data_IF_473505461009
#
_entry.id   IF_473505461009
#
_cell.length_a   1.000
_cell.length_b   1.000
_cell.length_c   1.000
_cell.angle_alpha   90.00
_cell.angle_beta   90.00
_cell.angle_gamma   90.00
#
_symmetry.space_group_name_H-M   'P 1'
#
loop_
_entity.id
_entity.type
_entity.pdbx_description
1 polymer ?
#
# COMPACT_ATOMS: atom_id res chain seq x y z
N UNK A 1 6.66 12.64 -25.98
CA UNK A 1 7.96 11.81 -25.44
C UNK A 1 7.70 11.97 -24.14
N UNK A 2 7.28 10.74 -23.73
CA UNK A 2 6.68 9.91 -22.85
C UNK A 2 8.09 10.00 -22.26
N UNK A 3 8.51 11.00 -20.56
CA UNK A 3 9.56 10.72 -19.53
C UNK A 3 8.84 9.46 -18.85
N UNK A 4 9.80 8.79 -18.83
CA UNK A 4 9.69 6.94 -17.89
C UNK A 4 9.67 7.76 -16.44
N UNK A 5 9.00 7.52 -15.46
CA UNK A 5 8.66 8.38 -14.48
C UNK A 5 9.74 7.31 -13.20
N UNK A 6 10.47 6.72 -13.85
CA UNK A 6 11.41 5.82 -12.79
C UNK A 6 12.88 5.63 -13.01
N UNK A 7 12.84 7.10 -13.00
CA UNK A 7 14.35 7.63 -13.33
C UNK A 7 15.61 7.43 -11.93
N UNK A 8 16.32 6.47 -12.04
CA UNK A 8 16.77 6.70 -10.42
C UNK A 8 17.39 8.10 -9.75
N UNK A 9 17.95 8.92 -10.63
CA UNK A 9 17.79 10.26 -10.18
C UNK A 9 16.66 11.25 -9.43
N UNK A 10 15.48 11.00 -10.02
CA UNK A 10 14.39 11.31 -9.16
C UNK A 10 13.84 11.06 -8.25
N UNK A 11 14.25 9.11 -8.52
CA UNK A 11 13.73 8.72 -6.79
C UNK A 11 14.96 8.65 -5.87
N UNK A 12 15.76 9.14 -5.59
CA UNK A 12 17.08 9.46 -4.69
C UNK A 12 17.08 10.70 -4.75
N UNK A 13 16.59 11.88 -5.16
CA UNK A 13 16.10 13.21 -5.10
C UNK A 13 14.75 12.83 -3.71
N UNK A 14 14.15 12.39 -4.34
CA UNK A 14 12.66 11.85 -3.21
C UNK A 14 13.17 11.49 -1.69
N UNK A 15 13.77 10.65 -1.84
CA UNK A 15 14.34 9.79 -0.83
C UNK A 15 14.68 10.82 -0.26
N UNK A 16 15.91 11.81 -0.74
CA UNK A 16 16.68 12.84 0.83
C UNK A 16 15.60 13.33 0.92
N UNK A 17 14.11 14.22 0.17
CA UNK A 17 13.59 15.00 1.00
C UNK A 17 13.15 14.34 1.99
N UNK A 18 12.40 12.69 2.18
CA UNK A 18 11.95 12.51 3.31
C UNK A 18 13.15 11.70 4.37
N UNK A 19 14.36 12.00 3.96
CA UNK A 19 15.34 11.16 5.39
C UNK A 19 15.30 12.35 6.14
N UNK A 20 15.55 12.44 7.32
CA UNK A 20 15.43 13.45 8.87
C UNK A 20 16.87 13.34 9.60
N UNK A 21 17.74 13.63 8.82
CA UNK A 21 19.44 13.35 9.14
C UNK A 21 19.77 14.80 9.78
N UNK A 22 18.86 15.54 10.33
CA UNK A 22 19.52 17.01 10.99
C UNK A 22 20.21 16.67 12.28
N UNK A 23 20.03 15.94 12.65
CA UNK A 23 20.00 15.62 14.56
C UNK A 23 21.59 14.64 14.36
N UNK A 24 22.15 14.49 13.53
CA UNK A 24 24.00 13.52 13.27
C UNK A 24 24.48 14.01 13.22
N UNK A 25 25.85 13.13 13.21
CA UNK A 25 27.20 14.04 12.74
C UNK A 25 26.94 13.96 11.29
N UNK A 26 28.76 14.42 10.52
CA UNK A 26 28.65 14.31 8.85
C UNK A 26 28.87 12.71 8.81
N UNK A 27 29.54 11.86 9.72
CA UNK A 27 30.00 10.50 9.36
C UNK A 27 29.08 9.71 9.29
N UNK A 28 27.74 10.26 10.32
CA UNK A 28 26.39 8.56 10.62
C UNK A 28 25.50 9.48 9.31
N UNK A 29 25.72 10.64 9.21
CA UNK A 29 24.53 11.01 7.55
C UNK A 29 25.11 10.76 6.80
N UNK A 30 26.89 10.73 6.41
CA UNK A 30 26.97 10.10 4.95
C UNK A 30 27.02 8.46 5.31
N UNK A 31 26.91 7.97 6.16
CA UNK A 31 27.14 6.71 6.00
C UNK A 31 25.45 6.04 6.05
N UNK A 32 24.26 7.02 6.66
CA UNK A 32 23.27 6.38 6.19
C UNK A 32 22.52 6.89 4.64
N UNK A 33 22.86 7.92 4.40
CA UNK A 33 22.54 8.36 2.76
C UNK A 33 23.42 7.33 2.10
N UNK A 34 24.56 6.71 1.83
CA UNK A 34 24.92 5.80 1.22
C UNK A 34 24.44 4.61 1.21
N UNK A 35 23.84 4.26 2.49
CA UNK A 35 22.97 2.57 2.32
C UNK A 35 21.88 3.04 1.23
N UNK A 36 20.98 3.59 1.95
CA UNK A 36 19.42 4.66 1.29
C UNK A 36 19.80 4.83 -0.39
N UNK A 37 20.94 5.41 -0.60
CA UNK A 37 21.14 5.55 -1.88
C UNK A 37 21.12 4.01 -2.47
N UNK A 38 22.02 3.18 -2.35
CA UNK A 38 22.54 2.18 -2.95
C UNK A 38 21.07 1.00 -2.86
N UNK A 39 20.51 0.66 -1.71
CA UNK A 39 19.07 0.50 -1.43
C UNK A 39 17.86 1.11 -1.70
N UNK A 40 18.05 1.87 -2.63
CA UNK A 40 16.66 3.04 -2.94
C UNK A 40 15.41 2.30 -3.98
N UNK A 41 15.65 1.23 -3.74
CA UNK A 41 14.56 0.77 -4.66
C UNK A 41 13.89 -0.04 -3.26
N UNK A 42 14.35 -0.32 -2.30
CA UNK A 42 13.31 -1.08 -1.05
C UNK A 42 12.71 -0.04 -0.47
N UNK A 43 12.84 0.77 -0.55
CA UNK A 43 12.12 2.26 0.05
C UNK A 43 10.90 2.37 -0.41
N UNK A 44 9.07 2.33 0.06
CA UNK A 44 7.94 2.81 -0.95
C UNK A 44 7.84 4.18 -0.37
N UNK A 45 7.87 4.72 -1.94
CA UNK A 45 8.46 6.09 -2.21
C UNK A 45 6.43 6.84 -2.62
N UNK A 46 6.09 7.82 -2.14
CA UNK A 46 4.79 8.98 -2.75
C UNK A 46 5.01 7.57 -4.42
N UNK A 47 3.89 7.41 -4.77
CA UNK A 47 3.47 6.75 -6.22
C UNK A 47 4.20 5.86 -6.48
N UNK A 48 5.01 5.19 -5.02
CA UNK A 48 5.49 3.98 -5.86
C UNK A 48 3.99 3.01 -5.99
N UNK A 49 3.89 2.19 -6.81
CA UNK A 49 3.24 0.99 -6.84
C UNK A 49 3.81 -0.45 -5.69
N UNK A 50 2.70 -1.05 -4.99
CA UNK A 50 3.03 -1.89 -4.60
C UNK A 50 3.55 -3.15 -5.26
N UNK A 51 4.34 -3.81 -5.36
CA UNK A 51 4.69 -5.00 -5.93
C UNK A 51 4.25 -6.61 -5.01
N UNK A 52 4.11 -7.59 -5.88
CA UNK A 52 4.28 -9.18 -5.22
C UNK A 52 5.35 -10.15 -5.89
N UNK A 53 5.31 -10.81 -4.34
CA UNK A 53 6.57 -12.04 -4.35
C UNK A 53 5.36 -12.75 -5.50
N UNK A 54 6.46 -13.95 -5.89
CA UNK A 54 5.73 -14.79 -6.48
C UNK A 54 6.63 -16.24 -5.54
N UNK A 55 7.57 -15.85 -4.78
CA UNK A 55 8.04 -16.98 -3.91
C UNK A 55 7.25 -17.90 -3.24
N UNK A 56 5.56 -17.47 -3.34
CA UNK A 56 4.48 -18.76 -2.82
C UNK A 56 3.10 -18.45 -2.80
N UNK A 57 2.66 -19.05 -2.96
CA UNK A 57 1.60 -18.65 -3.10
C UNK A 57 0.40 -19.42 -1.75
N UNK A 58 -0.43 -18.29 -1.29
CA UNK A 58 -0.74 -18.60 0.19
C UNK A 58 -2.32 -19.97 0.22
N UNK A 59 -2.17 -21.47 0.23
CA UNK A 59 -3.56 -22.01 0.70
C UNK A 59 -4.03 -21.91 1.76
N UNK A 60 -5.60 -21.73 2.02
CA UNK A 60 -6.20 -21.40 3.76
C UNK A 60 -7.24 -22.58 3.78
N UNK A 61 -6.48 -23.63 4.22
CA UNK A 61 -7.54 -25.02 4.46
C UNK A 61 -8.61 -24.36 5.57
N UNK A 62 -10.12 -24.67 5.65
CA UNK A 62 -11.63 -24.31 5.94
C UNK A 62 -11.52 -25.94 7.01
N UNK A 63 -12.57 -25.76 8.10
CA UNK A 63 -12.76 -26.85 8.53
C UNK A 63 -13.60 -27.45 8.20
N UNK A 64 -14.77 -26.56 7.32
CA UNK A 64 -15.41 -27.65 6.01
C UNK A 64 -15.49 -26.31 5.01
N UNK A 65 -15.96 -27.14 4.22
CA UNK A 65 -16.94 -26.39 2.83
C UNK A 65 -17.85 -25.32 2.20
N UNK A 66 -18.32 -25.36 3.76
CA UNK A 66 -19.61 -24.86 3.67
C UNK A 66 -19.58 -23.29 3.64
N UNK A 67 -20.10 -22.45 2.56
CA UNK A 67 -19.81 -21.33 2.34
C UNK A 67 -20.84 -20.15 3.25
N UNK A 68 -19.80 -19.02 4.16
CA UNK A 68 -20.78 -18.55 5.14
C UNK A 68 -20.89 -17.18 4.02
N UNK A 69 -22.53 -17.23 4.26
CA UNK A 69 -22.33 -15.78 3.08
C UNK A 69 -23.53 -14.45 4.32
N UNK A 70 -22.35 -13.75 4.35
CA UNK A 70 -23.54 -12.05 5.28
C UNK A 70 -23.70 -11.96 4.42
N UNK A 71 -25.18 -10.86 4.92
CA UNK A 71 -25.72 -9.39 3.71
C UNK A 71 -24.52 -8.72 4.39
N UNK A 72 -24.00 -7.91 3.14
CA UNK A 72 -23.32 -6.63 3.24
C UNK A 72 -24.45 -5.21 4.45
N UNK A 73 -23.97 -4.60 5.22
CA UNK A 73 -25.01 -3.09 5.69
C UNK A 73 -24.44 -2.41 4.64
N UNK A 74 -25.67 -1.60 4.99
CA UNK A 74 -25.69 0.05 3.79
C UNK A 74 -24.90 1.03 5.02
N UNK A 75 -23.54 1.17 5.01
CA UNK A 75 -23.40 2.88 5.58
C UNK A 75 -24.15 3.47 5.30
N UNK A 76 -23.98 4.65 5.67
CA UNK A 76 -24.15 6.16 5.71
C UNK A 76 -23.52 6.82 4.71
N UNK A 77 -24.42 7.51 3.79
CA UNK A 77 -23.66 8.17 2.24
C UNK A 77 -22.73 9.17 2.48
N UNK A 78 -22.34 9.66 3.96
CA UNK A 78 -21.04 10.29 4.05
C UNK A 78 -19.85 9.22 3.83
N UNK A 79 -19.81 8.16 3.62
CA UNK A 79 -18.67 7.66 3.83
C UNK A 79 -18.47 7.07 2.40
N UNK A 80 -19.44 7.30 1.54
CA UNK A 80 -19.66 6.44 -0.28
C UNK A 80 -18.57 6.90 -0.77
N UNK A 81 -18.16 8.12 -0.73
CA UNK A 81 -17.42 8.36 -1.66
C UNK A 81 -15.48 8.34 -1.48
N UNK A 82 -15.21 8.36 0.41
CA UNK A 82 -14.19 7.88 0.78
C UNK A 82 -14.52 6.03 0.19
N UNK A 83 -15.01 5.16 0.72
CA UNK A 83 -15.65 3.98 0.40
C UNK A 83 -15.06 4.03 -1.29
N UNK A 84 -15.59 4.27 -1.88
CA UNK A 84 -15.26 4.53 -3.37
C UNK A 84 -14.05 4.08 -3.66
N UNK A 85 -13.69 5.45 -3.06
CA UNK A 85 -12.13 6.14 -3.58
C UNK A 85 -11.00 4.99 -2.92
N UNK A 86 -11.27 4.34 -2.48
CA UNK A 86 -10.44 3.09 -1.68
C UNK A 86 -10.63 2.00 -2.69
N UNK A 87 -11.88 1.39 -2.65
CA UNK A 87 -11.97 0.59 -3.61
C UNK A 87 -11.28 0.71 -5.09
N UNK A 88 -11.28 1.87 -5.97
CA UNK A 88 -10.35 2.39 -6.99
C UNK A 88 -9.37 2.22 -6.60
N UNK A 89 -8.59 3.00 -5.81
CA UNK A 89 -7.46 3.15 -5.86
C UNK A 89 -6.89 1.35 -5.23
N UNK A 90 -7.52 0.31 -4.61
CA UNK A 90 -6.60 -1.21 -4.36
C UNK A 90 -7.12 -1.66 -5.48
N UNK A 91 -8.06 -1.61 -6.73
CA UNK A 91 -8.45 -2.00 -8.13
C UNK A 91 -7.17 -1.67 -8.96
N UNK A 92 -7.05 -0.24 -8.81
CA UNK A 92 -5.61 0.16 -9.90
C UNK A 92 -4.45 -0.48 -9.42
N UNK A 93 -4.62 -0.43 -8.13
CA UNK A 93 -3.06 -1.11 -7.64
C UNK A 93 -3.25 -2.90 -7.59
N UNK A 94 -3.85 -3.77 -8.21
CA UNK A 94 -3.83 -4.88 -7.89
C UNK A 94 -4.56 -5.09 -7.19
N UNK A 95 -4.53 -5.09 -5.89
CA UNK A 95 -4.69 -5.69 -4.40
C UNK A 95 -5.87 -6.49 -4.73
N UNK A 96 -7.43 -5.75 -5.16
CA UNK A 96 -8.48 -6.70 -5.10
C UNK A 96 -8.66 -6.76 -6.74
N UNK A 97 -9.31 -7.40 -6.81
CA UNK A 97 -10.18 -8.11 -7.93
C UNK A 97 -11.63 -8.03 -8.17
N UNK A 98 -12.62 -8.03 -9.26
CA UNK A 98 -14.13 -8.61 -9.18
C UNK A 98 -14.28 -10.01 -9.18
N UNK A 99 -15.19 -10.68 -8.33
CA UNK A 99 -15.34 -12.15 -7.98
C UNK A 99 -16.79 -11.76 -7.70
N UNK A 100 -17.19 -13.62 -8.33
CA UNK A 100 -18.62 -13.98 -7.70
C UNK A 100 -18.50 -15.05 -6.88
N UNK A 101 -18.37 -14.76 -5.69
CA UNK A 101 -18.07 -15.61 -4.17
C UNK A 101 -19.04 -16.13 -3.64
N UNK A 102 -18.92 -17.54 -3.40
CA UNK A 102 -20.55 -17.77 -2.45
C UNK A 102 -20.36 -17.33 -1.59
N UNK A 103 -18.62 -17.22 -0.66
CA UNK A 103 -18.46 -16.46 0.28
C UNK A 103 -18.51 -14.62 0.72
N UNK A 104 -19.12 -14.31 1.71
CA UNK A 104 -19.54 -12.93 2.25
C UNK A 104 -19.20 -12.42 3.46
N UNK A 105 -18.46 -11.48 3.88
CA UNK A 105 -18.46 -10.93 4.60
C UNK A 105 -19.09 -9.25 4.74
N UNK A 106 -19.31 -8.80 5.46
CA UNK A 106 -20.07 -7.00 5.27
C UNK A 106 -18.86 -6.19 5.85
N UNK A 107 -18.45 -5.43 5.16
CA UNK A 107 -17.31 -3.93 5.26
C UNK A 107 -18.12 -3.65 6.17
N UNK A 108 -16.95 -2.38 6.78
CA UNK A 108 -17.08 -1.51 8.66
C UNK A 108 -16.11 -0.84 8.02
N UNK A 109 -16.65 0.78 8.28
CA UNK A 109 -15.77 2.07 7.92
C UNK A 109 -15.73 2.65 9.48
N UNK A 110 -14.49 2.46 10.01
CA UNK A 110 -14.18 3.14 11.05
C UNK A 110 -12.67 4.45 10.87
N UNK A 111 -13.43 5.48 11.31
CA UNK A 111 -12.57 6.06 11.36
C UNK A 111 -11.24 5.96 12.27
N UNK A 112 -9.96 6.00 11.46
CA UNK A 112 -8.52 5.88 12.11
C UNK A 112 -8.68 7.18 13.63
N UNK A 113 -7.87 6.98 14.36
CA UNK A 113 -7.24 7.66 15.32
C UNK A 113 -6.51 8.50 14.86
N UNK A 114 -6.63 9.82 15.30
CA UNK A 114 -5.77 10.40 15.03
C UNK A 114 -4.35 10.42 15.94
N UNK A 115 -3.38 10.20 15.53
CA UNK A 115 -1.81 9.13 15.94
C UNK A 115 -1.62 10.33 17.33
N UNK A 116 -1.63 10.33 18.76
CA UNK A 116 -1.83 10.99 20.02
C UNK A 116 -0.34 11.34 19.56
#
# INVERSE_FOLDING_TARGET
MSTNPNSKKDRIKLLNENLRLSHLNKEESNSITHICHEFNDIFHLPNDTLTQTNATMHNIPTTDENPTHTKSYRYPQIHKDEVNKQIEKMLSQGIIRPSTSPWSSPLWVIPKKLDA
#
